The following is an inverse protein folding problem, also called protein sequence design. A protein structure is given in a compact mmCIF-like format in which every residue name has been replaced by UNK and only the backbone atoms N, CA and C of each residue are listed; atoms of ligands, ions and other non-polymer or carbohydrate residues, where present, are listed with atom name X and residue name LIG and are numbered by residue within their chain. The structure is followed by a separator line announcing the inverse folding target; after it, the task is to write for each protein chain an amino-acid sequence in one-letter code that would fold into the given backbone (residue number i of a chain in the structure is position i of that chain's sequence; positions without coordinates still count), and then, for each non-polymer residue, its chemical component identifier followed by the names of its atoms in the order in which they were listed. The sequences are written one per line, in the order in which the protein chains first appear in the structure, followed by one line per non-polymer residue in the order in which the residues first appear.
data_IF_187139730250
#
_entry.id   IF_187139730250
#
_cell.length_a   1.000
_cell.length_b   1.000
_cell.length_c   1.000
_cell.angle_alpha   90.00
_cell.angle_beta   90.00
_cell.angle_gamma   90.00
#
_symmetry.space_group_name_H-M   'P 1'
#
loop_
_entity.id
_entity.type
_entity.pdbx_description
1 polymer ?
#
# COMPACT_ATOMS: atom_id res chain seq x y z
N UNK A 1 -16.03 1.87 -19.74
CA UNK A 1 -16.84 1.39 -18.53
C UNK A 1 -16.33 0.09 -18.28
N UNK A 2 -15.23 -0.38 -18.24
CA UNK A 2 -15.30 -2.21 -17.74
C UNK A 2 -14.38 -1.71 -16.29
N UNK A 3 -15.87 -2.69 -15.05
CA UNK A 3 -15.49 -2.79 -14.00
C UNK A 3 -14.08 -3.49 -14.22
N UNK A 4 -12.97 -3.90 -12.99
CA UNK A 4 -12.13 -4.31 -12.89
C UNK A 4 -12.26 -4.97 -11.88
N UNK A 5 -13.54 -5.90 -11.87
CA UNK A 5 -13.27 -7.57 -10.70
C UNK A 5 -12.43 -8.33 -11.03
N UNK A 6 -12.04 -8.31 -10.11
CA UNK A 6 -10.58 -9.51 -10.13
C UNK A 6 -11.13 -10.79 -10.32
N UNK A 7 -12.09 -11.34 -10.89
CA UNK A 7 -12.63 -12.92 -10.95
C UNK A 7 -11.50 -13.44 -11.15
N UNK A 8 -11.09 -14.50 -9.76
CA UNK A 8 -10.09 -15.72 -10.23
C UNK A 8 -10.52 -16.38 -11.05
N UNK A 9 -9.71 -16.98 -12.01
CA UNK A 9 -10.42 -18.04 -13.11
C UNK A 9 -10.62 -19.26 -12.37
N UNK A 10 -11.45 -20.06 -12.18
CA UNK A 10 -12.07 -21.44 -11.69
C UNK A 10 -11.18 -22.28 -12.88
N UNK A 11 -10.27 -23.59 -11.83
CA UNK A 11 -9.23 -24.24 -12.60
C UNK A 11 -8.05 -24.02 -12.74
N UNK A 12 -6.97 -24.01 -12.11
CA UNK A 12 -5.99 -24.35 -12.06
C UNK A 12 -5.13 -25.84 -12.85
N UNK A 13 -4.72 -25.88 -13.87
CA UNK A 13 -3.99 -27.14 -14.13
C UNK A 13 -2.48 -26.71 -14.01
N UNK A 14 -2.13 -27.57 -12.93
CA UNK A 14 -0.99 -27.43 -12.84
C UNK A 14 -0.24 -28.45 -13.50
N UNK A 15 0.41 -28.25 -14.87
CA UNK A 15 1.11 -29.12 -15.76
C UNK A 15 2.76 -28.36 -15.76
N UNK A 16 3.66 -28.59 -15.08
CA UNK A 16 4.83 -27.37 -15.29
C UNK A 16 5.03 -26.42 -14.70
N UNK A 17 4.93 -26.40 -13.05
CA UNK A 17 5.72 -25.53 -11.95
C UNK A 17 7.07 -26.09 -11.77
N UNK A 18 7.70 -25.35 -11.74
CA UNK A 18 9.76 -25.74 -11.76
C UNK A 18 9.20 -25.22 -10.04
N UNK A 19 9.52 -26.30 -9.19
CA UNK A 19 9.68 -26.07 -7.80
C UNK A 19 10.86 -25.69 -7.31
N UNK A 20 11.66 -25.69 -6.30
CA UNK A 20 12.89 -25.53 -5.18
C UNK A 20 13.92 -25.58 -6.82
N UNK A 21 15.11 -24.02 -6.21
CA UNK A 21 16.45 -24.35 -7.12
C UNK A 21 16.49 -23.04 -8.07
N UNK A 22 16.21 -22.56 -7.66
CA UNK A 22 17.21 -20.71 -8.06
C UNK A 22 17.51 -19.98 -7.00
N UNK A 23 17.52 -20.53 -5.51
CA UNK A 23 18.26 -19.67 -5.23
C UNK A 23 19.58 -20.96 -5.31
N UNK A 24 20.93 -20.34 -5.22
CA UNK A 24 22.10 -20.86 -4.75
C UNK A 24 22.01 -21.06 -2.73
N UNK A 25 21.03 -21.61 -2.66
CA UNK A 25 20.96 -21.57 -1.11
C UNK A 25 19.95 -23.10 -0.89
N UNK A 26 20.35 -24.29 -0.53
CA UNK A 26 19.39 -25.81 -0.26
C UNK A 26 19.66 -25.25 1.06
N UNK A 27 18.84 -26.57 1.72
CA UNK A 27 18.45 -26.64 3.41
C UNK A 27 20.16 -27.07 3.61
N UNK A 28 20.70 -27.53 2.63
CA UNK A 28 22.36 -27.05 3.37
C UNK A 28 23.25 -26.77 3.67
N UNK A 29 22.22 -25.01 2.87
CA UNK A 29 23.16 -23.86 3.05
C UNK A 29 22.44 -22.66 5.00
N UNK A 30 21.17 -23.30 4.95
CA UNK A 30 20.41 -22.58 5.90
C UNK A 30 20.49 -23.28 6.81
N UNK A 31 21.09 -24.58 7.84
CA UNK A 31 21.49 -25.10 8.63
C UNK A 31 22.52 -24.97 9.26
N UNK A 32 22.66 -23.47 10.25
CA UNK A 32 23.63 -23.03 11.06
C UNK A 32 25.17 -23.07 10.42
N UNK A 33 25.88 -22.11 9.81
CA UNK A 33 27.16 -21.78 9.42
C UNK A 33 28.25 -22.76 9.62
N UNK A 34 28.41 -23.82 9.12
CA UNK A 34 29.01 -24.85 9.48
C UNK A 34 29.18 -25.48 10.22
N UNK A 35 27.99 -25.90 10.60
CA UNK A 35 27.25 -26.82 11.48
C UNK A 35 27.08 -28.14 10.97
N UNK A 36 27.45 -28.59 10.02
CA UNK A 36 26.57 -29.94 9.05
C UNK A 36 26.51 -31.23 9.83
N UNK A 37 26.45 -31.26 11.27
CA UNK A 37 26.41 -32.19 11.52
C UNK A 37 24.87 -31.97 12.46
N UNK A 38 24.10 -30.42 12.12
CA UNK A 38 22.78 -30.29 11.94
C UNK A 38 22.06 -30.51 11.04
N UNK A 39 22.41 -30.86 9.88
CA UNK A 39 21.87 -30.85 8.80
C UNK A 39 21.68 -32.44 8.83
N UNK A 40 19.88 -32.40 8.43
CA UNK A 40 19.03 -33.66 8.17
C UNK A 40 19.09 -33.93 6.87
N UNK A 41 19.61 -34.37 5.64
CA UNK A 41 18.99 -34.62 4.60
C UNK A 41 18.01 -34.92 4.21
N UNK A 42 17.21 -35.66 5.41
CA UNK A 42 15.63 -36.35 4.96
C UNK A 42 14.82 -35.47 4.92
N UNK A 43 15.18 -33.83 4.79
CA UNK A 43 14.11 -32.90 4.75
C UNK A 43 13.93 -31.80 3.73
N UNK A 44 15.51 -32.57 3.35
CA UNK A 44 15.69 -31.72 1.45
C UNK A 44 14.47 -31.90 0.30
N UNK A 45 14.15 -33.18 0.41
CA UNK A 45 12.62 -33.20 -0.47
C UNK A 45 11.42 -32.22 -0.13
N UNK A 46 11.31 -31.88 0.87
CA UNK A 46 10.27 -31.33 0.93
C UNK A 46 9.96 -29.72 0.75
N UNK A 47 8.75 -29.30 0.83
CA UNK A 47 8.79 -27.71 -0.21
C UNK A 47 8.49 -26.72 1.21
N UNK A 48 9.65 -26.43 1.31
CA UNK A 48 9.67 -24.99 2.68
C UNK A 48 11.44 -24.21 2.46
N UNK A 49 10.96 -22.68 2.40
CA UNK A 49 12.10 -22.27 2.06
C UNK A 49 11.89 -20.83 2.91
N UNK A 50 13.14 -20.17 2.98
CA UNK A 50 13.59 -19.22 4.34
C UNK A 50 14.49 -18.35 3.45
N UNK A 51 14.75 -17.17 3.49
CA UNK A 51 16.04 -16.10 3.20
C UNK A 51 17.04 -15.97 4.16
N UNK A 52 18.08 -15.95 4.17
CA UNK A 52 19.18 -15.30 5.12
C UNK A 52 19.03 -13.94 4.86
N UNK A 53 19.18 -14.22 6.90
CA UNK A 53 18.74 -12.54 7.34
C UNK A 53 20.23 -11.78 6.63
N UNK A 54 21.42 -12.61 7.33
CA UNK A 54 22.82 -12.10 7.17
C UNK A 54 22.73 -11.51 8.55
N UNK A 55 23.46 -10.00 8.70
CA UNK A 55 23.45 -9.44 9.30
C UNK A 55 22.28 -8.06 9.82
N UNK A 56 21.30 -8.17 8.89
CA UNK A 56 20.07 -7.71 8.45
C UNK A 56 18.87 -7.37 9.79
N UNK A 57 18.92 -6.04 10.64
CA UNK A 57 18.23 -6.07 11.93
C UNK A 57 16.73 -5.46 11.44
N UNK A 58 15.19 -5.86 11.97
CA UNK A 58 14.40 -5.50 11.61
C UNK A 58 13.76 -3.76 12.39
N UNK A 59 13.44 -2.82 11.64
CA UNK A 59 13.23 -2.13 12.22
C UNK A 59 11.76 -2.05 13.49
N UNK A 60 11.99 -1.36 14.93
CA UNK A 60 11.29 -1.33 15.55
C UNK A 60 11.29 0.34 15.99
N UNK A 61 11.08 1.26 14.89
CA UNK A 61 10.35 2.23 14.76
C UNK A 61 8.95 2.53 14.54
N UNK A 62 8.11 3.42 15.31
CA UNK A 62 6.17 3.62 14.32
C UNK A 62 6.98 4.40 12.93
N UNK A 63 5.96 4.82 12.73
CA UNK A 63 5.71 5.08 11.02
C UNK A 63 6.03 7.10 11.83
N UNK A 64 5.51 7.73 12.76
CA UNK A 64 5.30 8.77 13.37
C UNK A 64 6.94 8.94 13.75
N UNK A 65 7.83 8.16 14.34
CA UNK A 65 9.43 8.41 14.32
C UNK A 65 10.48 8.64 13.48
N UNK A 66 9.63 7.82 12.42
CA UNK A 66 10.36 7.70 10.73
C UNK A 66 9.64 9.05 10.06
N UNK A 67 8.91 9.72 10.19
CA UNK A 67 8.39 10.81 10.01
C UNK A 67 9.10 12.08 10.96
N UNK A 68 9.26 11.76 12.05
CA UNK A 68 9.95 13.04 12.95
C UNK A 68 11.66 12.84 12.39
N UNK A 69 12.49 11.42 12.35
CA UNK A 69 13.58 11.42 11.90
C UNK A 69 13.91 11.86 10.58
N UNK A 70 12.98 11.35 9.56
CA UNK A 70 13.33 12.36 8.68
C UNK A 70 12.73 14.10 8.58
N UNK A 71 11.87 14.54 8.61
CA UNK A 71 11.62 16.00 9.11
C UNK A 71 13.21 16.30 9.78
N UNK A 72 14.01 15.96 10.62
CA UNK A 72 15.13 16.65 11.25
C UNK A 72 16.47 16.56 10.36
N UNK A 73 16.43 15.38 9.52
CA UNK A 73 17.57 14.88 8.82
C UNK A 73 17.58 15.95 7.31
N UNK A 74 16.07 15.58 6.88
CA UNK A 74 15.98 15.97 5.36
C UNK A 74 14.70 17.14 5.39
N UNK A 75 15.02 18.11 5.89
CA UNK A 75 13.65 18.80 5.97
C UNK A 75 13.22 19.38 4.63
N UNK A 76 13.84 19.96 4.07
CA UNK A 76 13.59 20.57 2.70
C UNK A 76 13.42 19.47 1.49
N UNK A 77 13.79 18.31 1.85
CA UNK A 77 13.96 17.45 0.23
C UNK A 77 12.36 17.09 0.59
N UNK A 78 11.65 17.04 -1.12
CA UNK A 78 10.66 16.27 -1.50
C UNK A 78 10.34 14.88 -0.93
N UNK A 79 9.32 14.47 -0.23
CA UNK A 79 8.97 13.21 -0.35
C UNK A 79 7.91 12.41 -0.65
N UNK A 80 6.48 13.19 -1.07
CA UNK A 80 5.97 13.31 -2.09
C UNK A 80 4.93 14.36 -3.10
N UNK A 81 5.06 13.90 -4.07
CA UNK A 81 4.09 14.92 -5.11
C UNK A 81 2.73 13.79 -5.41
N UNK A 82 1.95 14.88 -5.89
CA UNK A 82 0.87 14.32 -6.28
C UNK A 82 0.22 15.70 -7.45
N UNK A 83 0.35 14.84 -8.40
CA UNK A 83 0.77 15.70 -9.88
C UNK A 83 -0.41 16.11 -10.05
N UNK A 84 -1.62 15.64 -10.16
CA UNK A 84 -3.07 16.38 -10.48
C UNK A 84 -3.28 17.34 -9.65
N UNK A 85 -3.36 17.60 -8.18
CA UNK A 85 -3.14 18.51 -7.45
C UNK A 85 -2.13 19.76 -7.14
N UNK A 86 -1.17 19.30 -8.17
CA UNK A 86 0.27 19.96 -8.48
C UNK A 86 1.12 20.55 -6.34
N UNK A 87 0.67 19.43 -5.68
CA UNK A 87 0.98 19.35 -4.48
C UNK A 87 2.50 18.94 -4.25
N UNK A 88 3.53 19.31 -3.72
CA UNK A 88 4.58 18.59 -3.62
C UNK A 88 4.94 19.16 -2.12
N UNK A 89 4.83 17.74 -1.08
CA UNK A 89 5.47 18.05 0.33
C UNK A 89 6.98 17.72 0.48
N UNK A 90 7.50 18.14 1.25
CA UNK A 90 8.72 18.27 1.70
C UNK A 90 8.70 17.54 3.21
N UNK A 91 9.52 17.34 3.49
CA UNK A 91 9.70 16.13 5.25
C UNK A 91 9.36 17.00 6.32
N UNK A 92 9.96 17.96 6.01
CA UNK A 92 9.11 19.20 7.13
C UNK A 92 8.05 19.84 7.17
N UNK A 93 7.41 20.11 5.52
CA UNK A 93 5.66 20.49 5.84
C UNK A 93 5.07 18.82 6.17
N UNK A 94 5.52 18.08 5.77
CA UNK A 94 4.31 16.19 6.68
C UNK A 94 4.18 16.60 7.60
N UNK A 95 5.60 16.85 8.33
CA UNK A 95 6.02 16.87 9.86
C UNK A 95 4.62 17.66 10.53
N UNK A 96 4.72 19.29 9.95
CA UNK A 96 4.02 20.06 10.38
C UNK A 96 2.47 20.18 10.34
N UNK A 97 2.36 19.33 9.20
CA UNK A 97 0.88 18.81 8.80
C UNK A 97 0.21 17.62 9.59
N UNK A 98 0.86 16.79 9.46
CA UNK A 98 0.64 15.34 10.47
C UNK A 98 0.64 15.92 11.85
N UNK A 99 1.51 16.98 12.47
CA UNK A 99 1.29 17.25 13.56
C UNK A 99 -0.25 18.08 14.11
N UNK A 100 -0.01 19.01 12.76
CA UNK A 100 -1.82 19.82 13.29
C UNK A 100 -2.85 18.91 13.45
N UNK A 101 -2.69 17.92 12.08
CA UNK A 101 -4.00 17.02 11.84
C UNK A 101 -4.12 15.85 13.36
N UNK A 102 -3.04 15.91 13.27
CA UNK A 102 -3.00 14.74 14.59
C UNK A 102 -3.75 15.76 15.69
N UNK A 103 -3.14 17.01 16.41
CA UNK A 103 -3.66 17.95 17.61
C UNK A 103 -5.16 17.92 17.12
N UNK A 104 -5.87 18.46 15.86
CA UNK A 104 -7.12 18.21 16.02
C UNK A 104 -8.43 17.40 15.69
N UNK A 105 -7.45 15.64 15.77
CA UNK A 105 -8.22 14.65 16.14
C UNK A 105 -8.47 14.90 17.15
N UNK A 106 -7.35 15.01 18.33
CA UNK A 106 -7.47 14.62 19.85
C UNK A 106 -8.39 15.72 20.29
N UNK A 107 -8.16 17.15 19.83
CA UNK A 107 -9.28 17.87 20.30
C UNK A 107 -10.57 17.48 19.89
N UNK A 108 -10.65 16.73 18.77
CA UNK A 108 -12.20 16.37 18.72
C UNK A 108 -12.79 14.86 19.56
N UNK A 109 -11.70 14.18 20.10
CA UNK A 109 -11.85 13.32 20.89
C UNK A 109 -11.37 11.94 20.70
N UNK A 110 -10.60 11.69 19.54
CA UNK A 110 -9.79 10.82 18.85
C UNK A 110 -9.08 10.37 19.88
N UNK A 111 -8.70 9.22 20.11
CA UNK A 111 -7.83 8.39 20.78
C UNK A 111 -7.10 7.45 20.36
N UNK A 112 -5.88 7.16 21.03
CA UNK A 112 -5.37 5.56 20.85
C UNK A 112 -6.39 4.64 20.77
N UNK A 113 -6.20 3.93 19.51
CA UNK A 113 -7.20 2.33 19.28
C UNK A 113 -8.47 3.05 18.64
N UNK A 114 -8.65 4.02 18.10
CA UNK A 114 -10.15 4.78 17.53
C UNK A 114 -9.52 4.32 15.96
N UNK A 115 -11.18 4.55 14.80
CA UNK A 115 -11.14 4.09 14.04
C UNK A 115 -11.25 5.53 13.52
N UNK A 116 -10.09 5.51 12.33
CA UNK A 116 -10.65 6.65 11.25
C UNK A 116 -10.79 6.09 9.75
N UNK A 117 -11.90 5.97 9.39
CA UNK A 117 -12.70 5.35 7.97
C UNK A 117 -12.10 6.37 6.86
N UNK A 118 -11.05 5.99 5.59
CA UNK A 118 -10.90 7.45 4.67
C UNK A 118 -10.82 6.77 3.69
N UNK A 119 -12.25 6.99 2.62
CA UNK A 119 -12.75 7.03 1.36
C UNK A 119 -11.98 8.29 0.63
N UNK A 120 -10.45 8.05 0.06
CA UNK A 120 -10.10 9.12 -0.88
C UNK A 120 -9.06 8.49 -1.93
N UNK A 121 -9.36 9.07 -2.72
CA UNK A 121 -8.19 8.69 -4.29
C UNK A 121 -6.81 9.03 -3.55
N UNK A 122 -5.59 9.02 -4.52
CA UNK A 122 -4.37 9.21 -4.72
C UNK A 122 -4.34 10.76 -4.49
N UNK A 123 -4.78 11.29 -3.05
CA UNK A 123 -5.01 12.79 -2.97
C UNK A 123 -4.05 13.47 -1.57
N UNK A 124 -3.51 14.23 -1.60
CA UNK A 124 -2.29 15.01 -0.24
C UNK A 124 -3.06 14.14 1.01
N UNK A 125 -4.62 14.95 1.04
CA UNK A 125 -5.09 14.88 1.90
C UNK A 125 -5.44 13.05 2.58
N UNK A 126 -5.75 12.25 1.29
CA UNK A 126 -5.28 10.77 1.92
C UNK A 126 -3.72 10.16 2.87
N UNK A 127 -2.36 10.66 2.18
CA UNK A 127 -1.65 10.52 2.53
C UNK A 127 -1.75 11.23 3.99
N UNK A 128 -1.53 12.55 4.30
CA UNK A 128 -1.32 13.31 5.56
C UNK A 128 -2.46 12.68 6.96
N UNK A 129 -4.03 12.04 6.12
CA UNK A 129 -4.84 11.60 7.42
C UNK A 129 -4.08 10.28 7.83
N UNK A 130 -3.45 9.53 6.73
CA UNK A 130 -3.02 8.44 7.24
C UNK A 130 -1.40 8.65 8.40
N UNK A 131 -0.97 9.24 7.78
CA UNK A 131 0.81 9.62 8.62
C UNK A 131 -0.36 10.47 9.92
N UNK A 132 -0.83 11.32 10.34
CA UNK A 132 -1.62 12.10 11.13
C UNK A 132 -1.82 10.76 12.34
N UNK A 133 -2.50 10.66 11.35
CA UNK A 133 -3.45 8.49 12.55
C UNK A 133 -2.17 8.30 13.40
N UNK A 134 -1.30 7.85 12.21
CA UNK A 134 -0.21 7.39 12.99
C UNK A 134 0.63 7.21 14.04
N UNK A 135 0.76 8.43 13.81
CA UNK A 135 1.73 9.18 14.60
C UNK A 135 0.63 9.46 15.95
N UNK A 136 -0.79 9.30 16.36
CA UNK A 136 -1.97 9.33 17.53
C UNK A 136 -2.15 7.81 17.92
N UNK A 137 -2.08 6.83 17.20
CA UNK A 137 -2.23 5.66 16.93
C UNK A 137 -4.01 5.12 16.89
N UNK A 138 -4.59 6.27 16.03
CA UNK A 138 -5.61 6.16 15.34
C UNK A 138 -5.14 5.09 14.23
N UNK A 139 -5.95 3.86 14.35
CA UNK A 139 -6.25 2.56 13.01
C UNK A 139 -6.93 3.41 12.15
N UNK A 140 -5.97 3.43 11.13
CA UNK A 140 -7.06 3.68 9.77
C UNK A 140 -7.54 2.83 9.03
N UNK A 141 -8.69 2.69 8.42
CA UNK A 141 -9.84 2.13 7.93
C UNK A 141 -9.78 2.42 6.16
N UNK A 142 -8.95 1.30 5.62
CA UNK A 142 -8.75 2.01 4.16
C UNK A 142 -9.93 1.66 3.11
N UNK A 143 -10.49 2.05 2.55
CA UNK A 143 -11.71 1.69 1.44
C UNK A 143 -11.40 2.14 0.16
N UNK A 144 -12.19 1.68 -0.64
CA UNK A 144 -11.99 1.85 -2.31
C UNK A 144 -13.08 3.21 -2.31
N UNK A 145 -12.65 4.44 -2.95
CA UNK A 145 -13.05 4.86 -3.37
C UNK A 145 -14.36 4.94 -4.52
N UNK A 146 -14.41 3.90 -5.03
CA UNK A 146 -15.49 3.56 -5.95
C UNK A 146 -16.55 2.61 -5.40
N UNK A 147 -16.41 2.06 -3.79
CA UNK A 147 -17.56 1.67 -3.17
C UNK A 147 -19.12 2.51 -3.24
N UNK A 148 -19.95 1.78 -3.44
CA UNK A 148 -21.41 2.09 -2.80
C UNK A 148 -21.95 2.18 -2.33
N UNK A 149 -23.51 2.27 -1.78
CA UNK A 149 -23.89 2.83 -0.73
C UNK A 149 -23.61 0.93 0.55
N UNK A 150 -23.93 0.17 0.10
CA UNK A 150 -24.07 -0.92 0.39
C UNK A 150 -22.62 -1.50 0.84
N UNK A 151 -21.66 -1.49 0.25
CA UNK A 151 -20.31 -1.51 0.35
C UNK A 151 -19.38 -0.55 1.77
N UNK A 152 -20.02 1.16 1.59
CA UNK A 152 -19.64 1.44 2.76
C UNK A 152 -20.20 1.75 4.06
N UNK A 153 -21.55 1.11 3.91
CA UNK A 153 -22.73 1.09 5.25
C UNK A 153 -22.13 -0.67 6.01
N UNK A 154 -21.53 -1.34 5.05
CA UNK A 154 -21.42 -2.49 5.80
C UNK A 154 -19.78 -2.36 6.65
N UNK A 155 -18.64 -2.00 5.69
CA UNK A 155 -17.68 -1.50 6.42
C UNK A 155 -17.26 -0.51 7.50
N UNK A 156 -18.16 0.15 7.33
CA UNK A 156 -17.96 1.22 8.78
C UNK A 156 -18.77 0.49 9.84
N UNK A 157 -19.58 -0.37 9.85
CA UNK A 157 -20.58 -1.34 10.76
C UNK A 157 -19.45 -2.56 11.37
N UNK A 158 -18.88 -2.85 10.19
CA UNK A 158 -17.77 -3.88 10.55
C UNK A 158 -16.54 -3.38 11.48
N UNK A 159 -16.09 -2.32 11.16
CA UNK A 159 -14.70 -1.85 11.34
C UNK A 159 -15.27 -0.42 12.77
N UNK A 160 -16.45 -0.69 13.19
CA UNK A 160 -17.01 0.77 14.04
C UNK A 160 -16.03 1.85 13.99
N UNK A 161 -15.65 2.56 12.87
CA UNK A 161 -15.42 3.54 12.77
C UNK A 161 -16.15 4.44 13.31
N UNK A 162 -15.18 5.35 14.12
CA UNK A 162 -15.48 6.68 15.03
C UNK A 162 -15.46 7.93 14.12
N UNK A 163 -14.51 7.83 13.18
CA UNK A 163 -14.64 9.30 12.08
C UNK A 163 -14.66 8.59 10.48
N UNK A 164 -15.10 9.33 9.67
CA UNK A 164 -15.17 8.90 8.28
C UNK A 164 -14.36 10.44 7.39
N UNK A 165 -13.57 9.92 7.11
CA UNK A 165 -12.82 11.21 5.51
C UNK A 165 -13.78 10.76 4.29
N UNK A 166 -14.20 11.58 3.74
CA UNK A 166 -14.60 11.23 1.87
C UNK A 166 -14.39 12.42 1.04
N UNK A 167 -14.46 11.95 0.12
CA UNK A 167 -13.68 13.48 -0.82
C UNK A 167 -15.76 13.35 -1.09
N UNK A 168 -16.02 15.01 -1.29
CA UNK A 168 -17.46 15.65 -1.42
C UNK A 168 -17.80 14.65 -3.04
N UNK A 169 -16.97 14.66 -4.23
CA UNK A 169 -17.30 14.13 -5.60
C UNK A 169 -16.36 13.43 -6.06
N UNK A 170 -16.30 12.30 -6.45
CA UNK A 170 -15.09 11.27 -7.58
C UNK A 170 -15.96 10.67 -8.78
N UNK A 171 -16.12 11.58 -9.95
CA UNK A 171 -16.18 11.11 -11.38
C UNK A 171 -17.82 11.34 -11.28
N UNK A 172 -18.76 9.98 -10.93
CA UNK A 172 -20.29 10.19 -11.42
C UNK A 172 -20.40 10.09 -9.90
N UNK A 173 -19.13 9.51 -8.79
CA UNK A 173 -19.94 8.94 -7.71
C UNK A 173 -20.01 10.20 -6.51
N UNK A 174 -21.43 10.34 -5.95
CA UNK A 174 -21.28 11.47 -4.49
C UNK A 174 -21.67 11.26 -3.65
N UNK A 175 -20.30 10.99 -2.64
CA UNK A 175 -20.04 10.44 -1.77
C UNK A 175 -20.50 10.92 -0.27
N UNK A 176 -20.75 12.13 -0.17
CA UNK A 176 -21.86 13.11 0.83
C UNK A 176 -23.07 12.51 0.94
N UNK A 177 -23.53 12.48 -0.67
CA UNK A 177 -24.86 12.10 -0.99
C UNK A 177 -25.07 10.05 -0.92
N UNK A 178 -24.50 9.65 -1.10
CA UNK A 178 -24.02 8.07 -0.39
C UNK A 178 -24.58 8.03 1.06
N UNK A 179 -23.76 8.77 1.59
CA UNK A 179 -23.71 9.17 3.15
C UNK A 179 -24.81 9.25 3.96
N UNK A 180 -25.82 10.48 3.19
CA UNK A 180 -26.84 10.88 3.44
C UNK A 180 -28.14 9.37 3.57
N UNK A 181 -28.00 8.81 2.26
CA UNK A 181 -28.93 7.67 2.55
C UNK A 181 -28.57 6.66 3.63
N UNK A 182 -27.48 6.45 4.25
CA UNK A 182 -26.92 5.50 4.96
C UNK A 182 -27.38 6.10 6.60
N UNK A 183 -27.16 7.40 6.69
CA UNK A 183 -27.08 8.06 7.83
C UNK A 183 -27.95 9.47 7.09
N UNK A 184 -29.54 9.51 7.38
CA UNK A 184 -29.85 11.03 7.10
C UNK A 184 -29.62 11.87 8.48
N UNK A 185 -29.70 11.57 9.42
CA UNK A 185 -29.41 12.22 10.78
C UNK A 185 -28.55 13.16 10.26
N UNK A 186 -27.33 12.66 9.49
CA UNK A 186 -26.34 13.58 9.22
C UNK A 186 -26.50 15.66 9.19
N UNK A 187 -27.20 15.70 8.25
CA UNK A 187 -27.83 16.77 7.73
C UNK A 187 -28.27 18.10 8.78
N UNK A 188 -28.89 17.64 9.83
CA UNK A 188 -29.30 17.76 10.98
C UNK A 188 -28.47 17.36 12.10
N UNK A 189 -27.06 17.01 12.23
CA UNK A 189 -26.10 16.76 13.18
C UNK A 189 -25.40 17.96 13.41
N UNK A 190 -24.97 18.28 14.72
CA UNK A 190 -24.13 19.19 14.85
C UNK A 190 -22.59 18.51 14.60
N UNK A 191 -21.60 18.93 13.89
CA UNK A 191 -20.08 18.44 13.75
C UNK A 191 -19.95 17.78 14.89
N UNK A 192 -19.53 16.44 14.83
CA UNK A 192 -18.63 15.51 15.55
C UNK A 192 -20.05 14.78 16.61
N UNK A 193 -21.23 14.95 16.48
CA UNK A 193 -22.14 14.81 17.52
C UNK A 193 -23.43 13.85 16.65
N UNK A 194 -22.66 13.50 15.30
CA UNK A 194 -23.44 12.44 14.40
C UNK A 194 -23.91 11.49 15.58
N UNK A 195 -25.52 11.18 15.71
CA UNK A 195 -25.96 10.04 16.53
C UNK A 195 -26.61 9.29 15.52
N UNK A 196 -26.71 7.92 14.28
CA UNK A 196 -27.39 7.79 13.53
C UNK A 196 -27.56 6.46 13.57
N UNK A 197 -28.29 5.91 13.56
CA UNK A 197 -29.43 4.46 14.06
C UNK A 197 -28.66 3.56 13.26
N UNK A 198 -28.05 3.57 11.77
CA UNK A 198 -27.48 2.92 11.38
C UNK A 198 -26.19 2.60 11.05
N UNK A 199 -25.13 3.79 11.74
CA UNK A 199 -23.83 4.27 12.00
C UNK A 199 -23.43 4.77 13.57
N UNK A 200 -24.23 3.65 14.35
CA UNK A 200 -23.88 3.96 15.87
C UNK A 200 -22.79 4.52 16.37
N UNK A 201 -21.53 4.29 15.96
CA UNK A 201 -20.33 4.37 16.06
C UNK A 201 -19.54 5.43 15.48
N UNK A 202 -20.41 6.25 13.98
CA UNK A 202 -19.56 7.16 13.29
C UNK A 202 -20.09 8.32 14.11
N UNK A 203 -19.15 9.37 14.39
CA UNK A 203 -19.43 10.29 15.15
C UNK A 203 -18.82 11.71 14.45
N UNK A 204 -17.56 11.88 13.48
CA UNK A 204 -17.40 12.41 12.46
C UNK A 204 -17.18 12.20 11.22
N UNK A 205 -17.66 12.97 10.57
CA UNK A 205 -17.56 12.95 8.79
C UNK A 205 -16.87 14.51 8.47
N UNK A 206 -15.36 13.90 8.14
CA UNK A 206 -14.69 15.46 7.54
C UNK A 206 -14.91 15.20 5.92
N UNK A 207 -14.75 16.33 5.41
CA UNK A 207 -14.96 16.05 4.31
C UNK A 207 -13.86 17.08 3.39
N UNK A 208 -13.31 16.33 1.92
CA UNK A 208 -12.50 16.82 1.01
C UNK A 208 -13.04 17.72 -0.18
N UNK A 209 -12.86 19.20 0.17
CA UNK A 209 -13.67 19.18 -1.20
C UNK A 209 -12.79 18.61 -2.22
N UNK A 210 -13.48 18.54 -3.45
CA UNK A 210 -12.58 18.22 -5.06
C UNK A 210 -12.29 19.74 -5.84
N UNK A 211 -11.24 19.53 -4.94
CA UNK A 211 -10.90 21.22 -6.36
C UNK A 211 -10.91 21.67 -7.42
N UNK A 212 -11.01 20.36 -8.50
CA UNK A 212 -10.84 20.69 -9.79
C UNK A 212 -12.35 19.69 -10.02
N UNK A 213 -13.37 19.83 -9.48
CA UNK A 213 -14.78 19.66 -9.93
C UNK A 213 -16.02 20.02 -9.35
N UNK A 214 -15.39 20.66 -7.55
CA UNK A 214 -16.45 21.19 -6.55
C UNK A 214 -16.95 22.31 -6.89
N UNK A 215 -18.59 22.64 -7.32
CA UNK A 215 -19.46 24.06 -6.96
C UNK A 215 -18.97 24.04 -5.66
N UNK A 216 -18.51 25.72 -5.55
CA UNK A 216 -18.23 26.44 -4.02
C UNK A 216 -19.55 26.16 -3.53
N UNK A 217 -20.84 26.67 -4.39
CA UNK A 217 -21.79 26.64 -3.84
C UNK A 217 -22.58 25.22 -3.18
N UNK A 218 -22.08 23.93 -2.56
CA UNK A 218 -22.76 23.34 -2.10
C UNK A 218 -21.87 23.31 -0.48
N UNK A 219 -23.39 23.52 0.29
CA UNK A 219 -23.24 23.04 1.42
C UNK A 219 -23.13 21.69 2.22
N UNK A 220 -22.05 21.27 3.27
CA UNK A 220 -22.20 19.55 3.50
C UNK A 220 -22.16 20.09 5.12
N UNK A 221 -23.40 19.89 5.36
CA UNK A 221 -23.84 19.68 7.10
C UNK A 221 -23.82 18.49 8.09
N UNK A 222 -23.38 19.35 8.77
CA UNK A 222 -23.09 17.96 9.71
C UNK A 222 -21.53 17.58 9.63
N UNK A 223 -20.63 18.38 8.35
CA UNK A 223 -19.45 17.73 8.38
C UNK A 223 -18.51 18.96 8.96
N UNK A 224 -17.29 18.29 8.87
CA UNK A 224 -15.92 18.91 9.32
C UNK A 224 -15.27 19.34 7.99
N UNK A 225 -14.90 20.45 7.08
CA UNK A 225 -13.79 20.76 6.35
C UNK A 225 -12.82 20.32 6.69
N UNK A 226 -12.06 19.30 5.92
CA UNK A 226 -10.15 18.83 6.06
C UNK A 226 -9.94 20.08 6.26
N UNK A 227 -9.79 20.88 4.79
CA UNK A 227 -8.26 22.35 4.77
C UNK A 227 -9.03 23.13 6.00
N UNK A 228 -10.41 23.23 6.51
CA UNK A 228 -10.66 24.44 7.96
C UNK A 228 -10.59 24.11 9.13
N UNK A 229 -11.07 22.75 9.16
CA UNK A 229 -10.89 22.51 10.35
C UNK A 229 -10.25 21.14 10.92
N UNK A 230 -9.52 20.67 10.33
CA UNK A 230 -8.73 19.35 10.28
C UNK A 230 -7.01 20.01 10.20
N UNK A 231 -6.89 20.22 8.60
CA UNK A 231 -5.80 20.64 8.91
C UNK A 231 -4.78 22.08 8.74
N UNK A 232 -5.55 23.00 9.43
CA UNK A 232 -5.61 24.51 10.66
C UNK A 232 -4.53 24.35 11.30
N UNK A 233 -3.53 24.97 11.88
CA UNK A 233 -3.32 25.35 13.03
C UNK A 233 -3.94 25.69 14.00
N UNK A 234 -4.33 24.77 15.45
CA UNK A 234 -4.58 24.96 16.76
C UNK A 234 -3.85 25.11 17.66
N UNK A 235 -4.29 26.28 18.68
CA UNK A 235 -3.43 26.62 19.71
C UNK A 235 -3.40 25.39 20.92
N UNK A 236 -4.20 24.01 20.72
CA UNK A 236 -4.29 23.08 21.16
C UNK A 236 -3.02 22.77 21.19
N UNK A 237 -2.07 22.39 22.29
CA UNK A 237 -0.94 21.72 22.32
C UNK A 237 -1.21 20.52 23.15
N UNK A 238 -2.04 19.47 22.55
CA UNK A 238 -1.76 18.27 23.48
C UNK A 238 -0.76 17.28 23.74
N UNK A 239 0.14 16.61 24.46
CA UNK A 239 1.03 16.18 25.14
C UNK A 239 0.52 14.68 23.74
N UNK A 240 1.01 14.02 22.55
CA UNK A 240 0.98 13.52 21.62
C UNK A 240 0.89 11.78 22.26
N UNK A 241 -0.03 10.93 22.18
CA UNK A 241 0.23 9.78 23.04
C UNK A 241 1.05 8.87 22.46
N UNK A 242 1.49 7.97 23.53
CA UNK A 242 2.59 7.19 23.15
C UNK A 242 2.01 5.93 21.95
N UNK A 243 2.94 5.36 20.95
CA UNK A 243 2.43 4.55 20.23
C UNK A 243 3.82 3.64 20.21
N UNK A 244 3.68 2.17 19.69
CA UNK A 244 4.28 1.24 19.78
C UNK A 244 4.18 0.74 18.77
N UNK A 245 5.53 -0.31 18.20
CA UNK A 245 5.26 -0.55 16.46
C UNK A 245 4.83 -1.23 16.73
N UNK A 246 4.09 -2.23 18.01
CA UNK A 246 3.28 -3.54 17.74
C UNK A 246 1.92 -3.26 17.38
N UNK A 247 1.69 -1.68 17.96
CA UNK A 247 -0.09 -1.31 17.78
C UNK A 247 -0.52 -1.04 15.99
N UNK A 248 -1.79 -1.94 16.12
CA UNK A 248 -2.33 -1.65 14.85
C UNK A 248 -2.52 -0.34 14.19
N UNK A 249 -1.88 -0.42 13.04
CA UNK A 249 -2.20 1.12 12.28
C UNK A 249 -2.78 1.14 11.12
N UNK A 250 -3.37 -0.02 10.76
CA UNK A 250 -3.99 0.21 9.52
C UNK A 250 -5.01 -0.85 9.40
N UNK A 251 -5.98 -1.05 8.55
CA UNK A 251 -7.22 -1.76 8.25
C UNK A 251 -7.22 -2.02 7.39
N UNK A 252 -7.19 -3.28 6.42
CA UNK A 252 -7.08 -3.31 5.00
C UNK A 252 -8.37 -4.19 4.69
N UNK A 253 -9.41 -3.87 3.55
CA UNK A 253 -10.17 -4.96 3.42
C UNK A 253 -9.76 -6.04 2.04
N UNK A 254 -9.79 -7.28 2.51
CA UNK A 254 -9.65 -8.30 1.21
C UNK A 254 -10.95 -8.61 0.72
N UNK A 255 -10.79 -9.46 -0.42
CA UNK A 255 -11.81 -9.88 -1.85
C UNK A 255 -12.15 -11.08 -1.04
N UNK A 256 -12.63 -11.27 -0.01
CA UNK A 256 -12.72 -12.60 0.14
C UNK A 256 -13.38 -13.70 -1.23
N UNK A 257 -12.76 -14.80 -0.90
CA UNK A 257 -12.93 -15.67 -2.37
C UNK A 257 -14.33 -16.31 -2.17
N UNK A 258 -14.70 -16.58 -0.35
CA UNK A 258 -16.26 -17.18 -0.37
C UNK A 258 -16.83 -16.52 0.77
N UNK A 259 -16.97 -15.00 0.63
CA UNK A 259 -17.99 -14.66 1.88
C UNK A 259 -17.53 -12.73 2.32
N UNK A 260 -18.17 -12.40 3.02
CA UNK A 260 -18.06 -10.80 2.84
C UNK A 260 -16.36 -10.54 3.87
N UNK A 261 -16.11 -9.18 2.82
CA UNK A 261 -15.23 -8.67 2.88
C UNK A 261 -14.38 -8.70 4.43
N UNK A 262 -13.06 -8.89 4.89
CA UNK A 262 -12.70 -9.35 6.01
C UNK A 262 -11.36 -8.07 6.18
N UNK A 263 -11.18 -7.94 6.94
CA UNK A 263 -10.30 -6.60 7.04
C UNK A 263 -9.09 -7.31 7.97
N UNK A 264 -7.67 -7.58 7.57
CA UNK A 264 -6.70 -7.51 7.95
C UNK A 264 -6.24 -6.15 8.30
N UNK A 265 -5.48 -6.54 9.84
CA UNK A 265 -5.24 -5.76 10.86
C UNK A 265 -3.46 -5.65 10.72
N UNK A 266 -3.15 -4.59 10.50
CA UNK A 266 -1.29 -4.32 10.51
C UNK A 266 -0.75 -3.29 10.82
N UNK A 267 -0.07 -3.86 11.85
CA UNK A 267 0.46 -2.79 12.27
C UNK A 267 2.03 -1.85 12.23
N UNK A 268 2.59 -0.98 13.09
CA UNK A 268 3.93 -0.07 12.13
C UNK A 268 4.64 -1.05 11.73
N UNK A 269 5.01 -2.16 12.68
CA UNK A 269 6.04 -3.10 12.86
C UNK A 269 6.15 -3.87 11.03
N UNK A 270 4.72 -4.25 10.88
CA UNK A 270 4.68 -5.35 9.61
C UNK A 270 4.98 -4.20 8.80
N UNK A 271 4.11 -2.98 8.39
CA UNK A 271 3.62 -1.90 7.44
C UNK A 271 5.86 -1.64 7.17
N UNK A 272 6.03 -0.95 7.84
CA UNK A 272 7.79 -0.63 7.89
C UNK A 272 8.76 -1.87 7.83
N UNK A 273 8.85 -2.47 8.06
CA UNK A 273 9.37 -4.05 7.50
C UNK A 273 9.07 -4.54 6.35
N UNK A 274 8.06 -4.39 5.91
CA UNK A 274 7.67 -4.85 4.34
C UNK A 274 8.59 -4.08 3.64
N UNK A 275 8.14 -2.66 3.82
CA UNK A 275 9.03 -1.57 2.77
C UNK A 275 10.22 -1.85 2.82
N UNK A 276 10.72 -1.76 4.24
CA UNK A 276 12.47 -1.92 4.33
C UNK A 276 12.91 -3.03 3.98
N UNK A 277 12.02 -4.11 4.06
CA UNK A 277 12.66 -5.59 3.07
C UNK A 277 12.74 -5.79 1.52
N UNK A 278 11.29 -4.88 1.03
CA UNK A 278 11.77 -4.81 -0.13
C UNK A 278 12.32 -3.96 -0.70
N UNK A 279 12.83 -2.84 -0.04
CA UNK A 279 13.43 -2.12 -0.69
C UNK A 279 15.31 -2.56 -0.49
N UNK A 280 15.36 -3.36 0.47
CA UNK A 280 17.22 -4.01 0.93
C UNK A 280 16.82 -5.10 -0.15
N UNK A 281 15.88 -6.01 -0.87
CA UNK A 281 15.94 -7.38 -1.39
C UNK A 281 16.00 -6.67 -2.85
N UNK A 282 15.58 -5.69 -3.48
CA UNK A 282 15.32 -4.82 -4.69
C UNK A 282 16.89 -3.88 -5.15
N UNK A 283 17.72 -3.77 -4.05
CA UNK A 283 18.77 -2.69 -4.00
C UNK A 283 18.56 -1.06 -4.06
N UNK A 284 17.22 -0.91 -3.55
CA UNK A 284 16.36 0.55 -3.69
C UNK A 284 16.37 1.33 -2.18
N UNK A 285 17.27 0.93 -1.88
CA UNK A 285 17.79 1.77 -0.03
C UNK A 285 18.85 2.97 -0.21
N UNK A 286 18.01 3.62 -1.18
CA UNK A 286 18.85 4.52 -1.96
C UNK A 286 18.11 6.06 -1.83
N UNK A 287 18.32 6.81 -1.27
CA UNK A 287 17.89 8.31 -1.22
C UNK A 287 17.52 9.02 -2.48
N UNK A 288 18.62 8.85 -3.71
CA UNK A 288 18.65 8.83 -5.05
C UNK A 288 17.59 8.77 -5.71
N UNK A 289 16.54 7.38 -5.38
CA UNK A 289 15.51 6.59 -6.09
C UNK A 289 14.76 7.16 -6.03
N UNK A 290 13.34 7.79 -7.22
CA UNK A 290 12.32 7.97 -7.76
C UNK A 290 11.13 7.19 -7.77
N UNK A 291 9.95 6.75 -6.94
CA UNK A 291 9.51 5.91 -7.70
C UNK A 291 7.88 6.46 -7.80
N UNK A 292 7.37 6.36 -9.14
CA UNK A 292 6.56 6.42 -9.45
C UNK A 292 4.80 5.31 -8.98
N UNK A 293 4.05 6.13 -8.31
CA UNK A 293 3.04 5.15 -8.26
C UNK A 293 1.84 5.69 -8.49
N UNK A 294 1.68 4.68 -9.67
CA UNK A 294 0.08 4.32 -9.79
C UNK A 294 -0.83 3.75 -9.02
N UNK A 295 -0.36 3.08 -8.51
CA UNK A 295 -1.43 2.01 -7.54
C UNK A 295 -2.09 3.13 -6.60
N UNK A 296 -3.07 2.98 -6.13
CA UNK A 296 -4.05 3.36 -5.09
C UNK A 296 -3.65 2.84 -3.86
N UNK A 297 -3.65 4.07 -2.87
CA UNK A 297 -2.92 4.30 -1.65
C UNK A 297 -3.75 3.26 -0.57
N UNK A 298 -5.03 3.09 -1.09
CA UNK A 298 -5.66 2.29 0.10
C UNK A 298 -5.62 0.77 -0.37
N UNK A 299 -4.94 0.25 -1.71
CA UNK A 299 -4.36 -0.71 -1.49
C UNK A 299 -2.97 -1.57 -0.71
N UNK A 300 -2.58 -2.64 0.30
CA UNK A 300 -0.99 -2.71 0.27
C UNK A 300 -0.10 -2.54 -0.64
N UNK A 301 -0.20 -2.78 -2.17
CA UNK A 301 0.76 -2.19 -2.50
C UNK A 301 1.07 -0.92 -2.55
N UNK A 302 0.12 -0.18 -2.32
CA UNK A 302 0.66 1.49 -3.23
C UNK A 302 0.70 2.25 -1.71
N UNK A 303 -0.12 1.79 -0.52
CA UNK A 303 0.47 2.58 0.59
C UNK A 303 2.00 1.45 0.73
N UNK A 304 2.43 0.83 0.36
CA UNK A 304 3.69 -0.10 1.75
C UNK A 304 4.42 0.66 0.40
N UNK A 305 4.54 0.78 -1.16
CA UNK A 305 4.96 1.20 -2.49
C UNK A 305 5.18 2.58 -2.74
N UNK A 306 4.26 3.34 -2.25
CA UNK A 306 4.07 4.87 -2.78
C UNK A 306 4.25 5.49 -1.14
N UNK A 307 3.55 5.24 -0.03
CA UNK A 307 3.72 6.00 1.10
C UNK A 307 4.75 5.37 1.51
N UNK A 308 5.19 4.35 2.19
CA UNK A 308 5.75 3.97 3.24
C UNK A 308 6.83 3.88 2.96
N UNK A 309 7.63 3.49 1.69
CA UNK A 309 9.33 3.16 1.21
C UNK A 309 9.80 4.68 1.02
N UNK A 310 9.28 5.46 0.51
CA UNK A 310 10.05 6.89 0.73
C UNK A 310 10.37 7.15 2.21
N UNK A 311 9.48 7.07 3.39
CA UNK A 311 9.88 7.19 4.89
C UNK A 311 10.83 5.86 5.34
N UNK A 312 11.29 5.07 4.76
CA UNK A 312 12.08 4.31 4.74
C UNK A 312 13.49 4.58 4.32
N UNK A 313 13.47 4.90 2.91
CA UNK A 313 14.82 5.16 2.18
C UNK A 313 15.14 7.02 2.48
N UNK A 314 13.54 8.07 2.74
CA UNK A 314 14.40 9.41 3.02
C UNK A 314 13.93 9.47 1.39
N UNK A 315 13.37 9.17 0.97
CA UNK A 315 13.30 9.58 -0.83
C UNK A 315 11.92 9.99 -1.53
N UNK A 316 11.66 10.06 -2.67
CA UNK A 316 10.56 10.43 -3.22
C UNK A 316 9.45 9.52 -3.90
N UNK A 317 8.34 9.67 -3.90
CA UNK A 317 7.17 8.98 -4.18
C UNK A 317 6.70 10.53 -5.28
N UNK A 318 5.76 9.77 -6.70
CA UNK A 318 5.21 10.72 -7.09
C UNK A 318 3.82 9.90 -7.62
N UNK A 319 3.12 10.53 -6.82
CA UNK A 319 1.33 9.96 -7.25
C UNK A 319 0.91 10.69 -8.74
N UNK A 320 0.91 10.20 -9.95
CA UNK A 320 0.60 10.76 -11.40
C UNK A 320 -0.90 11.10 -11.13
N UNK A 321 -1.88 10.39 -10.67
CA UNK A 321 -3.25 10.36 -10.62
C UNK A 321 -4.17 9.80 -9.15
N UNK A 322 -5.01 10.53 -9.59
CA UNK A 322 -6.30 9.75 -8.70
C UNK A 322 -6.43 8.16 -8.74
N UNK A 323 -6.19 8.09 -9.63
CA UNK A 323 -6.30 6.18 -9.49
C UNK A 323 -5.68 6.22 -10.77
N UNK A 324 -5.34 4.79 -11.33
CA UNK A 324 -4.33 4.47 -12.24
C UNK A 324 -4.65 4.99 -13.48
N UNK A 325 -3.50 5.59 -14.20
CA UNK A 325 -3.59 6.14 -15.38
C UNK A 325 -2.37 6.62 -15.70
N UNK A 326 -2.78 5.60 -17.30
CA UNK A 326 -1.02 5.34 -18.18
C UNK A 326 -0.45 6.64 -18.48
N UNK A 327 -1.31 7.55 -19.25
CA UNK A 327 -1.09 8.41 -19.72
C UNK A 327 -0.06 10.21 -18.67
N UNK A 328 -0.82 10.25 -17.51
CA UNK A 328 -0.22 10.47 -16.45
C UNK A 328 1.03 10.25 -16.09
N UNK A 329 0.79 8.73 -15.52
CA UNK A 329 2.48 7.78 -15.49
C UNK A 329 3.43 8.24 -16.25
N UNK A 330 3.27 7.66 -17.60
CA UNK A 330 4.32 8.18 -18.62
C UNK A 330 4.66 9.87 -18.50
N UNK A 331 3.75 10.71 -18.72
CA UNK A 331 3.92 12.18 -18.07
C UNK A 331 4.72 12.36 -17.09
N UNK A 332 4.57 11.77 -15.62
CA UNK A 332 5.18 11.57 -14.50
C UNK A 332 6.99 11.52 -14.58
N UNK A 333 6.76 9.99 -14.93
CA UNK A 333 8.22 9.48 -15.40
C UNK A 333 9.25 10.42 -15.75
N UNK A 334 8.81 10.89 -17.33
CA UNK A 334 9.39 11.96 -18.43
C UNK A 334 9.72 13.10 -17.56
N UNK A 335 8.75 13.53 -16.75
CA UNK A 335 9.26 14.64 -16.01
C UNK A 335 9.87 15.12 -14.34
N UNK A 336 9.80 13.88 -13.96
CA UNK A 336 10.35 13.59 -12.47
C UNK A 336 11.51 13.03 -12.39
N UNK A 337 11.59 12.23 -13.75
CA UNK A 337 12.50 11.17 -14.29
C UNK A 337 12.95 9.92 -13.36
N UNK A 338 11.87 9.58 -13.14
CA UNK A 338 11.48 8.43 -12.15
C UNK A 338 12.58 7.12 -12.32
N UNK A 339 13.21 6.87 -11.56
CA UNK A 339 13.65 5.43 -11.81
C UNK A 339 13.59 4.34 -10.78
N UNK A 340 12.08 4.34 -10.61
CA UNK A 340 11.48 2.87 -9.86
C UNK A 340 9.65 3.04 -10.39
N UNK A 341 9.01 2.53 -11.04
CA UNK A 341 7.55 2.40 -10.96
C UNK A 341 6.93 0.96 -10.35
N UNK A 342 5.84 1.25 -9.53
CA UNK A 342 5.10 -0.31 -9.14
C UNK A 342 3.97 -0.23 -9.65
N UNK A 343 3.37 -1.23 -10.30
CA UNK A 343 2.09 -1.50 -11.51
C UNK A 343 1.65 -2.71 -11.12
N UNK A 344 0.51 -3.17 -11.80
CA UNK A 344 0.20 -4.22 -12.10
C UNK A 344 0.41 -4.70 -13.43
N UNK A 345 0.63 -6.13 -14.41
CA UNK A 345 1.21 -6.28 -15.41
C UNK A 345 0.78 -4.74 -16.82
N UNK A 346 -1.05 -5.28 -16.39
CA UNK A 346 -2.09 -4.14 -17.15
C UNK A 346 -1.42 -2.95 -17.73
N UNK A 347 -0.54 -2.51 -16.52
CA UNK A 347 -0.02 -1.24 -16.43
C UNK A 347 0.82 -0.57 -17.55
N UNK A 348 1.74 -1.35 -17.89
CA UNK A 348 2.89 -1.61 -18.20
C UNK A 348 2.83 -1.98 -19.91
N UNK A 349 1.50 -3.55 -19.71
CA UNK A 349 0.92 -3.47 -21.75
C UNK A 349 0.08 -2.04 -22.03
N UNK A 350 -0.60 -1.35 -21.17
CA UNK A 350 -1.03 -0.09 -21.75
C UNK A 350 -0.28 0.83 -21.77
N UNK A 351 1.09 0.79 -21.29
CA UNK A 351 2.16 2.10 -21.39
C UNK A 351 2.65 1.72 -22.90
N UNK A 352 2.84 0.64 -22.87
CA UNK A 352 3.51 0.32 -23.98
C UNK A 352 2.79 0.32 -25.54
N UNK A 353 1.88 0.15 -25.23
CA UNK A 353 0.65 0.19 -26.57
C UNK A 353 -0.04 1.89 -26.58
N UNK A 354 0.63 2.38 -26.05
CA UNK A 354 -0.28 3.82 -25.73
C UNK A 354 -0.15 4.62 -26.85
N UNK A 355 -1.38 4.96 -27.98
CA UNK A 355 -1.14 5.98 -28.56
C UNK A 355 0.10 6.82 -28.59
N UNK A 356 -0.03 7.60 -27.70
CA UNK A 356 1.07 9.02 -27.02
C UNK A 356 2.18 8.39 -26.63
N UNK A 357 3.08 7.37 -26.73
CA UNK A 357 4.17 6.50 -25.70
C UNK A 357 5.49 6.94 -26.65
N UNK A 358 5.09 7.43 -27.51
CA UNK A 358 6.85 7.86 -28.42
C UNK A 358 6.91 9.25 -27.91
N UNK A 359 5.62 9.89 -27.20
CA UNK A 359 6.23 11.81 -26.77
C UNK A 359 6.66 11.56 -24.94
N UNK A 360 6.97 10.06 -24.48
CA UNK A 360 7.43 10.33 -23.47
C UNK A 360 8.77 9.88 -23.58
N UNK A 361 10.21 10.47 -23.15
CA UNK A 361 11.21 9.87 -22.34
C UNK A 361 10.94 8.83 -21.36
N UNK A 362 11.41 7.76 -20.97
CA UNK A 362 10.89 6.64 -20.05
C UNK A 362 12.39 6.24 -19.83
N UNK A 363 13.76 6.33 -20.05
CA UNK A 363 14.88 6.02 -20.02
C UNK A 363 15.65 6.20 -19.06
N UNK A 364 15.08 6.95 -17.97
CA UNK A 364 15.06 6.99 -16.81
C UNK A 364 15.02 5.63 -15.53
N UNK A 365 13.82 4.90 -16.39
CA UNK A 365 13.89 3.69 -15.32
C UNK A 365 14.66 2.79 -15.46
N UNK A 366 14.97 2.09 -13.89
CA UNK A 366 15.51 1.23 -13.68
C UNK A 366 15.26 -0.02 -13.06
N UNK A 367 14.09 0.23 -12.61
CA UNK A 367 13.71 -0.70 -12.07
C UNK A 367 11.87 -1.14 -12.46
N UNK A 368 11.19 -2.08 -12.01
CA UNK A 368 10.24 -1.93 -12.75
C UNK A 368 9.58 -3.29 -11.41
N UNK A 369 8.74 -3.06 -10.67
CA UNK A 369 8.03 -3.95 -10.08
C UNK A 369 6.76 -4.48 -9.87
N UNK A 370 6.21 -6.25 -10.46
CA UNK A 370 5.36 -5.91 -10.37
C UNK A 370 4.54 -7.16 -9.40
N UNK A 371 2.97 -6.99 -9.78
CA UNK A 371 2.18 -8.04 -8.36
C UNK A 371 1.02 -7.89 -8.97
N UNK A 372 0.46 -8.51 -8.16
CA UNK A 372 -1.31 -8.33 -7.75
C UNK A 372 -1.94 -9.41 -8.29
N UNK A 373 -1.05 -9.42 -9.80
CA UNK A 373 -1.74 -10.56 -10.74
C UNK A 373 -0.73 -11.36 -11.39
N UNK A 374 -0.90 -12.73 -12.21
CA UNK A 374 0.37 -13.55 -12.68
C UNK A 374 0.99 -12.44 -13.91
N UNK A 375 1.70 -12.35 -13.98
CA UNK A 375 2.36 -12.21 -15.54
C UNK A 375 2.69 -13.15 -16.68
N UNK A 376 2.46 -13.00 -17.92
CA UNK A 376 3.05 -14.01 -18.82
C UNK A 376 4.29 -13.97 -18.91
N UNK A 377 5.13 -15.07 -19.37
CA UNK A 377 6.22 -14.82 -19.72
C UNK A 377 6.67 -13.99 -21.05
N UNK A 378 5.71 -13.89 -22.15
CA UNK A 378 5.99 -13.10 -23.20
C UNK A 378 5.51 -11.55 -23.17
N UNK A 379 5.06 -11.15 -22.30
CA UNK A 379 4.90 -9.69 -21.85
C UNK A 379 5.78 -9.01 -21.10
N UNK A 380 6.84 -9.79 -20.55
CA UNK A 380 8.11 -10.01 -19.92
C UNK A 380 9.21 -9.34 -20.38
N UNK A 381 9.16 -10.57 -21.48
CA UNK A 381 10.22 -10.30 -22.52
C UNK A 381 10.01 -8.84 -23.70
N UNK A 382 8.81 -8.39 -23.58
CA UNK A 382 8.33 -7.54 -24.66
C UNK A 382 8.49 -6.55 -23.39
N UNK A 383 8.55 -6.25 -22.48
CA UNK A 383 8.78 -5.12 -21.76
C UNK A 383 10.26 -4.99 -21.94
N UNK A 384 11.02 -5.83 -21.36
CA UNK A 384 12.68 -5.95 -21.41
C UNK A 384 12.82 -5.26 -22.90
N UNK A 385 12.07 -5.62 -23.88
CA UNK A 385 12.71 -5.12 -24.84
C UNK A 385 12.34 -3.64 -25.61
N UNK A 386 11.11 -3.47 -25.16
CA UNK A 386 10.98 -1.83 -25.38
C UNK A 386 10.87 -0.76 -24.57
N UNK A 387 10.70 -0.90 -23.46
CA UNK A 387 10.93 -0.57 -22.44
C UNK A 387 12.62 -0.03 -21.49
N UNK A 388 13.36 -1.65 -22.33
CA UNK A 388 14.83 -1.23 -21.43
C UNK A 388 14.89 -1.00 -20.44
N UNK A 389 14.15 -1.31 -19.66
CA UNK A 389 14.28 -1.42 -18.38
C UNK A 389 15.69 -2.15 -17.49
N UNK A 390 16.46 -1.90 -17.24
CA UNK A 390 17.87 -2.96 -16.38
C UNK A 390 16.59 -4.32 -15.57
N UNK A 391 16.45 -4.14 -14.51
CA UNK A 391 15.33 -4.94 -13.31
C UNK A 391 13.37 -5.12 -13.54
N UNK A 392 13.19 -6.15 -14.04
CA UNK A 392 11.98 -6.64 -14.15
C UNK A 392 11.61 -7.54 -12.83
N UNK A 393 11.01 -7.01 -11.23
CA UNK A 393 11.11 -8.01 -10.44
C UNK A 393 9.08 -8.49 -10.34
N UNK A 394 9.19 -9.46 -9.72
CA UNK A 394 7.76 -10.10 -9.66
C UNK A 394 7.73 -10.00 -8.21
N UNK A 395 6.96 -9.22 -7.76
CA UNK A 395 6.13 -9.36 -6.36
C UNK A 395 5.27 -10.92 -5.97
N UNK A 396 5.14 -11.42 -4.77
CA UNK A 396 3.84 -12.14 -4.55
C UNK A 396 3.98 -11.90 -2.95
N UNK A 397 2.18 -11.90 -2.59
CA UNK A 397 2.27 -12.30 -1.40
C UNK A 397 0.55 -11.61 -1.20
N UNK A 398 -0.50 -10.88 0.13
CA UNK A 398 -1.38 -10.79 0.32
C UNK A 398 -1.29 -10.05 0.95
N UNK A 399 -2.26 -9.10 1.17
CA UNK A 399 -2.68 -8.03 2.54
C UNK A 399 -2.00 -8.57 3.57
N UNK A 400 -2.55 -9.34 3.91
CA UNK A 400 -2.18 -10.30 5.77
C UNK A 400 -0.70 -10.51 5.98
N UNK A 401 0.27 -10.65 4.61
CA UNK A 401 1.67 -10.82 4.59
C UNK A 401 2.10 -9.81 4.01
N UNK A 402 1.69 -8.26 4.37
CA UNK A 402 1.80 -6.42 4.21
C UNK A 402 2.58 -6.70 2.97
N UNK A 403 1.29 -7.02 1.50
CA UNK A 403 1.61 -6.86 0.66
C UNK A 403 2.19 -7.94 -0.50
N UNK A 404 3.64 -8.08 0.02
CA UNK A 404 4.43 -9.54 -0.42
C UNK A 404 5.38 -9.76 0.12
N UNK A 405 5.29 -11.43 0.53
CA UNK A 405 6.35 -12.43 0.82
C UNK A 405 7.60 -12.71 0.39
N UNK A 406 7.53 -12.66 -1.12
CA UNK A 406 8.76 -13.02 -1.87
C UNK A 406 8.40 -12.54 -3.14
N UNK A 407 10.07 -11.74 -3.66
CA UNK A 407 10.08 -11.56 -4.97
C UNK A 407 11.28 -12.27 -5.85
N UNK A 408 10.90 -11.79 -7.17
CA UNK A 408 12.39 -12.38 -8.04
C UNK A 408 13.29 -11.45 -8.04
N UNK A 409 14.38 -12.20 -7.87
CA UNK A 409 15.98 -11.17 -7.61
C UNK A 409 16.78 -10.67 -9.04
N UNK A 410 17.08 -9.59 -8.89
CA UNK A 410 17.81 -9.40 -10.02
C UNK A 410 19.30 -10.15 -10.30
N UNK A 411 18.87 -10.11 -11.63
CA UNK A 411 20.38 -11.37 -12.28
C UNK A 411 20.20 -12.69 -12.19
N UNK A 412 18.61 -13.13 -11.28
CA UNK A 412 17.97 -14.34 -12.41
C UNK A 412 18.48 -14.70 -13.70
N UNK A 413 18.46 -15.80 -14.21
CA UNK A 413 17.91 -16.89 -15.08
C UNK A 413 16.79 -16.51 -15.56
N UNK A 414 16.94 -16.47 -17.17
CA UNK A 414 15.09 -15.32 -17.20
C UNK A 414 13.90 -16.81 -17.12
N UNK A 415 14.00 -17.97 -17.20
CA UNK A 415 13.07 -18.95 -16.12
C UNK A 415 12.73 -18.37 -15.14
N UNK A 416 13.63 -17.72 -13.68
CA UNK A 416 13.18 -17.75 -12.54
C UNK A 416 13.23 -16.14 -12.15
N UNK A 417 13.70 -16.00 -13.68
CA UNK A 417 12.90 -13.98 -13.11
C UNK A 417 11.47 -13.96 -13.34
N UNK A 418 11.10 -14.93 -14.77
CA UNK A 418 9.94 -14.76 -15.44
C UNK A 418 9.00 -16.12 -15.43
N UNK A 419 9.37 -17.09 -14.55
CA UNK A 419 8.36 -18.29 -14.30
C UNK A 419 7.80 -18.81 -13.08
N UNK A 420 8.77 -17.62 -12.25
CA UNK A 420 8.49 -18.00 -10.65
C UNK A 420 7.80 -16.64 -9.93
N UNK A 421 7.57 -16.72 -8.36
CA UNK A 421 7.69 -15.65 -7.72
C UNK A 421 8.27 -15.25 -6.93
N UNK A 422 9.93 -15.84 -7.17
CA UNK A 422 11.24 -15.80 -7.14
C UNK A 422 11.19 -16.37 -5.39
N UNK A 423 12.31 -15.21 -4.35
CA UNK A 423 11.89 -16.13 -2.75
C UNK A 423 11.81 -15.41 -1.93
N UNK A 424 11.36 -15.71 -0.58
CA UNK A 424 10.93 -15.54 0.59
C UNK A 424 12.02 -13.86 0.81
N UNK A 425 11.26 -12.68 1.04
CA UNK A 425 11.98 -12.04 2.09
C UNK A 425 13.18 -12.35 3.16
N UNK A 426 13.61 -11.72 3.77
CA UNK A 426 14.21 -12.23 4.77
C UNK A 426 13.26 -11.98 6.05
N UNK A 427 13.49 -12.74 6.94
CA UNK A 427 12.66 -12.78 8.12
C UNK A 427 11.26 -13.70 7.33
N UNK A 428 11.32 -13.96 6.47
CA UNK A 428 9.76 -14.97 5.57
C UNK A 428 10.16 -16.26 5.49
N UNK A 429 9.23 -17.40 5.90
CA UNK A 429 9.08 -18.38 5.84
C UNK A 429 8.23 -18.54 4.89
N UNK A 430 8.26 -19.36 4.12
CA UNK A 430 7.52 -19.93 2.93
C UNK A 430 7.53 -21.29 2.58
N UNK A 431 6.28 -21.97 2.55
CA UNK A 431 6.02 -23.75 2.52
C UNK A 431 4.86 -24.35 1.62
N UNK A 432 5.09 -24.72 0.94
CA UNK A 432 3.72 -25.92 0.33
C UNK A 432 3.34 -26.76 1.25
N UNK A 433 2.18 -26.88 1.43
CA UNK A 433 0.92 -28.21 2.22
C UNK A 433 0.00 -28.45 1.49
N UNK A 434 -0.50 -29.58 2.00
CA UNK A 434 -1.45 -30.61 1.43
C UNK A 434 -2.60 -29.69 2.45
N UNK A 435 -4.10 -30.78 1.67
CA UNK A 435 -4.90 -30.21 2.25
C UNK A 435 -5.56 -30.77 4.23
N UNK A 436 -4.41 -31.71 4.23
CA UNK A 436 -4.38 -31.79 5.89
C UNK A 436 -3.30 -30.98 6.92
N UNK A 437 -2.37 -29.99 6.26
CA UNK A 437 -1.24 -29.00 6.32
C UNK A 437 -0.01 -29.61 6.85
N UNK A 438 -0.07 -31.12 5.98
CA UNK A 438 1.01 -31.65 5.76
C UNK A 438 2.49 -31.03 4.73
N UNK A 439 3.54 -30.73 4.89
CA UNK A 439 4.62 -30.13 4.33
C UNK A 439 4.47 -31.45 3.11
N UNK A 440 4.23 -30.96 1.68
CA UNK A 440 4.33 -31.40 0.50
C UNK A 440 5.63 -32.05 0.08
N UNK A 441 6.31 -33.06 -0.70
CA UNK A 441 7.74 -33.17 -1.54
C UNK A 441 8.05 -31.71 -2.49
N UNK A 442 9.20 -31.81 -2.58
CA UNK A 442 9.25 -30.61 -4.22
C UNK A 442 8.91 -31.40 -5.19
N UNK A 443 8.22 -30.23 -6.15
CA UNK A 443 7.49 -30.66 -7.39
C UNK A 443 6.06 -31.65 -7.18
N UNK A 444 5.43 -31.01 -6.16
CA UNK A 444 4.49 -31.53 -5.98
C UNK A 444 3.11 -29.99 -5.58
N UNK A 445 2.22 -30.48 -5.86
CA UNK A 445 1.30 -28.98 -6.02
C UNK A 445 0.29 -29.48 -4.33
N UNK A 446 0.11 -27.97 -3.68
CA UNK A 446 -0.29 -27.86 -2.75
C UNK A 446 -0.40 -25.96 -2.58
N UNK A 447 -0.97 -26.05 -1.46
CA UNK A 447 -1.31 -24.35 -0.72
C UNK A 447 -0.32 -23.58 0.15
N UNK A 448 0.40 -22.49 -0.76
CA UNK A 448 1.38 -21.80 -0.01
C UNK A 448 0.67 -21.01 1.09
N UNK A 449 2.08 -21.22 2.19
CA UNK A 449 1.71 -20.79 3.59
C UNK A 449 3.11 -20.18 3.57
N UNK A 450 2.25 -18.39 4.35
CA UNK A 450 3.76 -17.68 4.36
C UNK A 450 3.52 -17.61 5.91
#
# INVERSE_FOLDING_TARGET
MSSIFFKLPQKFQFKSILTRFSSTYSYKDTVLRGQKHLYNPKYEKYSYAISETGNLHLLCDTIGDRINTLAEKYPNDTCYKFSLTQSNLSFKEIKQRTDEIAQNLLSKGFKKGDRMAVLLPNIPELALTILACSSIGVIVVLMNPAYQLVEIEYMLKKTQSKGLVILDNLKTLKHYETLKKIAPELENSVQGELNSKNLPDLKHVILVKNRLMSDNSEQYKGTWGFDKDISMFNQSSQKLPTVDFDDSFVMLFTSGTTGLPKAAVLSHYNILNSAYLDLYTNGLVEQSKIIACPIPIFHSFGLIGGLIEPLIMGGKAIFPHFLPDTLSLMKAIHTERCTAVKGAPVIFLDMMNHPERKNFDLSSLEYMLLGASTVPKHLLLKMKEELKVKNILIGYGMTESSAAGSITRVNYGEREAYETIGQPFPFVEIKIADSENNLVPVNHDGEICI
#
